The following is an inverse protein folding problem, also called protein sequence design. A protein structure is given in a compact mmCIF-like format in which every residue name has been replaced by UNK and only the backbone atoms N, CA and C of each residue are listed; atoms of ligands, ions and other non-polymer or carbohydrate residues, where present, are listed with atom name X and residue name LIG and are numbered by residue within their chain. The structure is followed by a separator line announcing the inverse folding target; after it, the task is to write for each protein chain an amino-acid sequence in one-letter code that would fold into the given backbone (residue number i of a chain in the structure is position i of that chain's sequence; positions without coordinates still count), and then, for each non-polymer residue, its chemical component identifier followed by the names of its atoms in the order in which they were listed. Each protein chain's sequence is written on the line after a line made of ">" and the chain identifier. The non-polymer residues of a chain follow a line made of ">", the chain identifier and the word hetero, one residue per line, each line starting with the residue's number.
data_IF_455440344927
#
_entry.id   IF_455440344927
#
_cell.length_a   1.000
_cell.length_b   1.000
_cell.length_c   1.000
_cell.angle_alpha   90.00
_cell.angle_beta   90.00
_cell.angle_gamma   90.00
#
_symmetry.space_group_name_H-M   'P 1'
#
loop_
_entity.id
_entity.type
_entity.pdbx_description
1 polymer ?
#
# COMPACT_ATOMS: atom_id res chain seq x y z
N UNK A 1 -47.90 -27.66 0.46
CA UNK A 1 -46.69 -27.47 0.12
C UNK A 1 -45.98 -28.40 -0.76
N UNK A 2 -46.41 -28.32 -2.01
CA UNK A 2 -46.05 -29.59 -3.08
C UNK A 2 -46.45 -28.94 -4.60
N UNK A 3 -45.63 -27.46 -4.69
CA UNK A 3 -46.10 -27.06 -5.95
C UNK A 3 -44.80 -26.04 -6.42
N UNK A 4 -43.66 -26.22 -6.15
CA UNK A 4 -42.45 -25.91 -6.57
C UNK A 4 -41.35 -26.49 -7.49
N UNK A 5 -41.77 -27.81 -7.77
CA UNK A 5 -40.82 -28.53 -8.77
C UNK A 5 -41.08 -29.27 -10.30
N UNK A 6 -41.77 -28.03 -11.32
CA UNK A 6 -42.31 -28.45 -12.33
C UNK A 6 -41.47 -27.84 -13.49
N UNK A 7 -40.78 -27.25 -13.20
CA UNK A 7 -40.12 -26.19 -14.17
C UNK A 7 -38.94 -26.34 -14.59
N UNK A 8 -38.43 -27.26 -14.76
CA UNK A 8 -36.72 -27.25 -14.74
C UNK A 8 -36.86 -28.08 -16.65
N UNK A 9 -36.66 -27.41 -17.42
CA UNK A 9 -36.40 -28.00 -18.67
C UNK A 9 -35.18 -28.53 -19.04
N UNK A 10 -34.91 -29.38 -18.78
CA UNK A 10 -32.95 -30.05 -18.94
C UNK A 10 -33.19 -30.01 -20.40
N UNK A 11 -32.30 -29.21 -20.95
CA UNK A 11 -32.19 -29.15 -22.49
C UNK A 11 -31.74 -30.46 -22.82
N UNK A 12 -32.63 -30.92 -23.63
CA UNK A 12 -32.00 -32.39 -24.58
C UNK A 12 -30.77 -32.80 -25.39
N UNK A 13 -29.54 -33.32 -24.66
CA UNK A 13 -28.30 -33.22 -24.84
C UNK A 13 -27.69 -34.28 -26.29
N UNK A 14 -29.24 -35.12 -26.41
CA UNK A 14 -29.36 -36.32 -27.75
C UNK A 14 -29.06 -35.74 -29.11
N UNK A 15 -28.87 -34.76 -29.00
CA UNK A 15 -28.15 -34.29 -30.81
C UNK A 15 -26.64 -34.58 -30.83
N UNK A 16 -25.96 -35.61 -32.18
CA UNK A 16 -25.05 -35.82 -32.48
C UNK A 16 -24.35 -34.52 -32.27
N UNK A 17 -23.31 -33.96 -31.76
CA UNK A 17 -22.16 -32.98 -31.95
C UNK A 17 -21.59 -33.12 -33.43
N UNK A 18 -22.10 -31.41 -34.12
CA UNK A 18 -21.35 -31.69 -35.28
C UNK A 18 -20.14 -30.87 -34.87
N UNK A 19 -19.14 -31.68 -35.26
CA UNK A 19 -17.85 -30.90 -35.41
C UNK A 19 -17.20 -30.63 -36.30
N UNK A 20 -17.78 -30.51 -37.53
CA UNK A 20 -17.17 -29.91 -38.71
C UNK A 20 -17.32 -28.10 -38.62
N UNK A 21 -17.83 -27.55 -38.14
CA UNK A 21 -17.44 -26.39 -38.37
C UNK A 21 -16.28 -25.67 -37.78
N UNK A 22 -15.28 -25.39 -38.88
CA UNK A 22 -14.03 -25.24 -38.63
C UNK A 22 -13.65 -23.78 -38.51
N UNK A 23 -14.69 -22.52 -37.66
CA UNK A 23 -14.67 -21.20 -37.61
C UNK A 23 -15.63 -20.55 -36.73
N UNK A 24 -15.75 -21.26 -35.10
CA UNK A 24 -15.94 -21.09 -33.95
C UNK A 24 -14.87 -21.30 -33.17
N UNK A 25 -13.98 -20.23 -33.47
CA UNK A 25 -13.00 -19.78 -32.09
C UNK A 25 -13.60 -19.09 -31.26
N UNK A 26 -14.45 -20.21 -30.81
CA UNK A 26 -14.84 -19.88 -29.00
C UNK A 26 -13.28 -19.71 -28.49
N UNK A 27 -13.59 -18.38 -28.35
CA UNK A 27 -12.63 -17.32 -27.13
C UNK A 27 -12.83 -18.57 -26.00
N UNK A 28 -12.45 -19.39 -25.70
CA UNK A 28 -12.39 -20.10 -24.44
C UNK A 28 -11.84 -19.07 -23.65
N UNK A 29 -12.63 -18.33 -23.13
CA UNK A 29 -11.96 -17.10 -21.82
C UNK A 29 -11.88 -18.68 -21.08
N UNK A 30 -10.65 -18.75 -20.58
CA UNK A 30 -9.56 -19.14 -19.35
C UNK A 30 -10.25 -18.81 -18.00
N UNK A 31 -11.80 -19.22 -17.81
CA UNK A 31 -12.39 -19.18 -16.59
C UNK A 31 -11.29 -18.98 -15.47
N UNK A 32 -9.97 -19.81 -15.71
CA UNK A 32 -9.30 -19.76 -14.56
C UNK A 32 -8.22 -18.88 -15.04
N UNK A 33 -7.69 -18.04 -15.70
CA UNK A 33 -7.09 -16.75 -16.06
C UNK A 33 -7.89 -15.48 -14.87
N UNK A 34 -7.35 -15.93 -13.98
CA UNK A 34 -7.21 -14.94 -12.63
C UNK A 34 -6.32 -13.56 -13.45
N UNK A 35 -6.87 -12.72 -13.85
CA UNK A 35 -6.55 -12.02 -14.54
C UNK A 35 -5.88 -11.42 -13.23
N UNK A 36 -4.32 -11.25 -13.35
CA UNK A 36 -2.93 -10.96 -12.77
C UNK A 36 -3.41 -9.42 -12.22
N UNK A 37 -4.20 -8.84 -11.48
CA UNK A 37 -4.32 -7.69 -11.17
C UNK A 37 -2.62 -6.89 -10.86
N UNK A 38 -2.61 -6.09 -11.69
CA UNK A 38 -1.28 -5.32 -11.13
C UNK A 38 -1.13 -4.88 -9.90
N UNK A 39 -0.38 -4.89 -8.98
CA UNK A 39 0.00 -4.93 -7.78
C UNK A 39 -0.46 -3.06 -7.45
N UNK A 40 -0.56 -2.12 -8.71
CA UNK A 40 -0.91 -1.00 -8.69
C UNK A 40 -2.49 -1.10 -8.37
N UNK A 41 -3.73 -1.70 -9.15
CA UNK A 41 -4.81 -1.65 -8.98
C UNK A 41 -5.17 -2.35 -7.93
N UNK A 42 -4.85 -3.10 -7.07
CA UNK A 42 -5.20 -3.92 -5.86
C UNK A 42 -4.60 -2.79 -4.65
N UNK A 43 -3.60 -1.63 -4.90
CA UNK A 43 -3.49 -0.45 -4.10
C UNK A 43 -4.62 0.63 -4.17
N UNK A 44 -5.01 0.85 -5.39
CA UNK A 44 -6.13 1.71 -5.70
C UNK A 44 -7.59 0.79 -5.61
N UNK A 45 -7.95 0.07 -5.26
CA UNK A 45 -9.09 -0.57 -4.95
C UNK A 45 -8.82 -1.21 -3.26
N UNK A 46 -7.65 -0.80 -2.54
CA UNK A 46 -7.73 -1.19 -1.01
C UNK A 46 -8.61 -0.16 -0.69
N UNK A 47 -8.87 -0.64 0.30
CA UNK A 47 -10.18 0.52 1.84
C UNK A 47 -9.10 -0.06 2.79
N UNK A 48 -9.38 1.06 3.90
CA UNK A 48 -9.04 0.78 5.31
C UNK A 48 -10.51 1.62 6.23
N UNK A 49 -10.78 0.57 6.89
CA UNK A 49 -12.33 1.02 8.26
C UNK A 49 -11.13 1.97 9.32
N UNK A 50 -9.75 2.10 9.13
CA UNK A 50 -9.11 2.71 10.36
C UNK A 50 -9.54 1.83 11.67
N UNK A 51 -9.73 1.17 12.07
CA UNK A 51 -9.77 -0.05 12.95
C UNK A 51 -8.60 -0.22 13.37
N UNK A 52 -8.42 0.18 14.12
CA UNK A 52 -6.81 0.58 14.88
C UNK A 52 -6.33 -0.95 15.46
N UNK A 53 -5.18 -1.69 14.45
CA UNK A 53 -4.81 -2.90 14.71
C UNK A 53 -2.97 -2.65 14.79
N UNK A 54 -2.47 -2.34 15.90
CA UNK A 54 -1.04 -2.03 15.76
C UNK A 54 -0.64 -3.51 15.29
N UNK A 55 0.66 -3.55 14.76
CA UNK A 55 1.39 -4.89 14.32
C UNK A 55 2.64 -4.74 13.65
N UNK A 56 3.42 -5.67 14.93
CA UNK A 56 4.87 -5.48 13.76
C UNK A 56 4.42 -6.84 12.51
N UNK A 57 5.07 -6.05 11.53
CA UNK A 57 4.61 -6.69 10.35
C UNK A 57 6.39 -7.10 9.70
N UNK A 58 6.58 -8.26 9.01
CA UNK A 58 7.31 -8.56 8.28
C UNK A 58 7.18 -9.22 6.81
N UNK A 59 8.14 -7.92 5.53
CA UNK A 59 7.81 -8.69 4.12
C UNK A 59 8.87 -8.10 3.80
N UNK A 60 9.48 -9.68 3.10
CA UNK A 60 10.55 -10.00 2.92
C UNK A 60 11.71 -9.91 3.75
N UNK A 61 12.78 -8.93 4.06
CA UNK A 61 13.89 -9.16 4.93
C UNK A 61 13.95 -7.40 6.05
N UNK A 62 12.50 -6.73 5.61
CA UNK A 62 12.28 -5.86 6.51
C UNK A 62 10.89 -5.60 7.64
N UNK A 63 10.91 -5.40 8.71
CA UNK A 63 10.35 -4.98 9.49
C UNK A 63 9.75 -4.36 9.55
N UNK A 64 8.44 -3.85 10.08
CA UNK A 64 7.56 -2.92 9.78
C UNK A 64 6.42 -2.36 11.13
N UNK A 65 6.23 -1.16 11.55
CA UNK A 65 4.96 -1.55 12.26
C UNK A 65 3.75 -0.85 11.38
N UNK A 66 2.84 -1.85 11.53
CA UNK A 66 1.70 -1.26 10.60
C UNK A 66 0.35 -0.71 11.82
N UNK A 67 -0.38 0.03 11.49
CA UNK A 67 -1.38 0.73 12.87
C UNK A 67 -2.71 0.63 12.03
N UNK A 68 -2.87 0.25 10.82
CA UNK A 68 -4.12 -0.46 9.81
C UNK A 68 -3.66 -1.11 8.74
N UNK A 69 -4.81 -1.89 8.73
CA UNK A 69 -4.76 -2.87 7.51
C UNK A 69 -6.07 -2.51 6.59
N UNK A 70 -5.50 -3.58 5.65
CA UNK A 70 -6.61 -3.49 4.07
C UNK A 70 -7.81 -3.94 5.21
N UNK A 71 -9.00 -3.56 4.62
CA UNK A 71 -10.09 -3.61 4.89
C UNK A 71 -11.13 -4.13 3.64
N UNK A 72 -12.36 -4.95 3.86
CA UNK A 72 -13.01 -4.93 2.77
C UNK A 72 -14.28 -3.42 3.30
N UNK A 73 -14.28 -2.89 4.20
CA UNK A 73 -14.84 -1.50 4.19
C UNK A 73 -14.25 -0.77 4.42
N UNK A 74 -14.48 0.32 4.80
CA UNK A 74 -14.45 1.60 4.84
C UNK A 74 -14.06 2.71 3.57
N UNK A 75 -12.49 3.54 3.75
CA UNK A 75 -12.59 4.61 2.30
C UNK A 75 -11.48 3.61 1.79
N UNK A 76 -11.35 4.36 0.16
CA UNK A 76 -10.52 3.99 -0.87
C UNK A 76 -9.30 4.96 -0.10
N UNK A 77 -7.70 4.08 -0.99
CA UNK A 77 -6.91 4.98 -0.48
C UNK A 77 -6.99 6.64 -1.14
N UNK A 78 -7.51 6.40 -2.12
CA UNK A 78 -7.57 7.41 -3.68
C UNK A 78 -8.70 8.43 -2.48
N UNK A 79 -9.69 7.84 -1.86
CA UNK A 79 -10.16 9.08 -1.03
C UNK A 79 -9.54 9.61 0.08
N UNK A 80 -8.73 8.60 0.58
CA UNK A 80 -7.80 8.68 1.94
C UNK A 80 -6.91 10.13 1.46
N UNK A 81 -6.36 9.76 0.41
CA UNK A 81 -5.24 10.57 -0.27
C UNK A 81 -5.69 11.48 -0.89
N UNK A 82 -6.97 12.30 -1.03
CA UNK A 82 -7.68 13.22 -1.42
C UNK A 82 -8.09 14.08 -0.87
N UNK A 83 -8.22 13.82 0.81
CA UNK A 83 -8.41 14.33 1.89
C UNK A 83 -7.45 14.70 2.54
N UNK A 84 -6.91 15.83 2.71
CA UNK A 84 -6.44 17.04 3.64
C UNK A 84 -6.25 17.05 5.22
N UNK A 85 -7.35 16.70 5.47
CA UNK A 85 -7.86 16.32 7.04
C UNK A 85 -7.03 15.59 7.41
N UNK A 86 -6.89 14.35 6.37
CA UNK A 86 -6.21 12.70 7.02
C UNK A 86 -4.91 12.93 7.07
N UNK A 87 -4.16 14.06 6.87
CA UNK A 87 -2.84 14.28 6.99
C UNK A 87 -2.68 14.31 8.61
N UNK A 88 -3.51 15.67 9.02
CA UNK A 88 -3.30 15.66 10.47
C UNK A 88 -4.06 13.77 11.51
N UNK A 89 -4.96 13.82 11.01
CA UNK A 89 -5.34 12.33 11.74
C UNK A 89 -4.40 11.33 11.69
N UNK A 90 -3.44 11.18 10.67
CA UNK A 90 -2.39 9.92 10.56
C UNK A 90 -1.00 10.39 11.46
N UNK A 91 -0.79 12.02 11.90
CA UNK A 91 0.12 12.54 12.32
C UNK A 91 -0.33 11.89 13.68
N UNK A 92 -1.47 12.77 14.25
CA UNK A 92 -1.86 12.67 15.25
C UNK A 92 -1.92 11.07 15.95
N UNK A 93 -2.70 9.97 15.00
CA UNK A 93 -2.48 8.70 15.28
C UNK A 93 -1.00 7.83 15.86
N UNK A 94 -0.17 8.15 14.74
CA UNK A 94 1.16 7.80 14.86
C UNK A 94 2.12 8.76 15.63
N UNK A 95 2.28 9.96 16.18
CA UNK A 95 3.03 10.51 17.00
C UNK A 95 2.81 9.51 18.29
N UNK A 96 1.93 9.99 19.11
CA UNK A 96 2.04 8.64 20.36
C UNK A 96 2.61 7.50 20.50
N UNK A 97 2.24 6.80 18.81
CA UNK A 97 2.96 5.39 19.16
C UNK A 97 4.47 5.74 18.76
N UNK A 98 5.38 6.52 18.33
CA UNK A 98 6.61 6.73 18.34
C UNK A 98 7.05 6.94 19.52
N UNK A 99 6.45 7.88 20.47
CA UNK A 99 6.81 8.48 21.65
C UNK A 99 6.35 7.30 22.70
N UNK A 100 5.70 6.25 22.44
CA UNK A 100 5.72 5.10 23.75
C UNK A 100 6.87 4.14 23.56
N UNK A 101 7.14 4.19 21.65
CA UNK A 101 8.51 3.15 21.61
C UNK A 101 9.66 3.90 21.81
N UNK A 102 10.16 4.84 21.57
CA UNK A 102 11.25 5.46 21.72
C UNK A 102 11.49 6.39 23.41
N UNK A 103 10.55 6.69 23.87
CA UNK A 103 10.37 7.18 24.84
C UNK A 103 11.27 8.32 25.11
N UNK A 104 12.17 8.68 25.85
CA UNK A 104 13.21 9.33 26.36
C UNK A 104 14.42 9.19 25.37
N UNK A 105 14.70 8.41 24.25
CA UNK A 105 15.97 8.52 23.25
C UNK A 105 15.43 9.55 22.38
N UNK A 106 14.18 9.63 22.04
CA UNK A 106 13.43 11.01 21.03
C UNK A 106 14.42 12.57 21.43
N UNK A 107 14.65 12.96 22.87
CA UNK A 107 15.30 13.80 23.55
C UNK A 107 16.68 13.62 23.30
N UNK A 108 17.27 13.10 22.70
CA UNK A 108 18.68 12.47 22.30
C UNK A 108 19.56 13.32 21.20
N UNK A 109 18.61 13.94 20.52
CA UNK A 109 18.76 14.04 19.08
C UNK A 109 19.63 13.42 18.24
N UNK A 110 19.35 12.21 18.66
CA UNK A 110 19.81 10.72 17.34
C UNK A 110 18.92 10.29 16.44
N UNK A 111 17.55 10.89 16.19
CA UNK A 111 16.75 10.13 15.71
C UNK A 111 15.97 11.63 14.85
N UNK A 112 15.45 10.97 13.39
CA UNK A 112 14.94 11.40 12.08
C UNK A 112 14.08 10.73 11.83
N UNK A 113 13.17 11.99 10.60
CA UNK A 113 11.90 10.95 10.53
C UNK A 113 12.56 11.12 8.64
N UNK A 114 12.47 10.39 8.01
CA UNK A 114 12.52 10.35 5.88
C UNK A 114 10.98 9.70 5.45
N UNK A 115 11.11 9.96 4.72
CA UNK A 115 10.28 9.41 3.57
C UNK A 115 10.76 8.72 2.56
N UNK A 116 10.04 7.61 2.04
CA UNK A 116 10.05 6.99 0.98
C UNK A 116 10.56 8.07 -0.10
N UNK A 117 11.55 7.07 -1.01
CA UNK A 117 11.89 7.94 -2.35
C UNK A 117 10.85 8.01 -3.22
N UNK A 118 9.97 9.50 -3.78
CA UNK A 118 9.47 10.29 -4.36
C UNK A 118 9.75 9.52 -5.72
N UNK A 119 8.76 8.97 -6.59
CA UNK A 119 8.61 8.31 -7.67
C UNK A 119 8.69 9.04 -9.15
N UNK A 120 7.75 10.02 -8.93
CA UNK A 120 7.63 10.69 -10.07
C UNK A 120 7.27 12.26 -9.99
N UNK A 121 7.35 12.68 -8.63
CA UNK A 121 6.67 14.35 -8.48
C UNK A 121 7.40 15.18 -7.96
N UNK A 122 8.12 15.68 -8.10
CA UNK A 122 8.78 17.40 -7.44
C UNK A 122 8.07 18.42 -6.21
N UNK A 123 6.34 17.62 -5.97
CA UNK A 123 5.74 18.38 -5.14
C UNK A 123 5.60 16.80 -3.89
N UNK A 124 5.71 17.48 -2.95
CA UNK A 124 5.30 16.91 -1.63
C UNK A 124 3.88 16.28 -1.79
N UNK A 125 4.18 14.57 -1.59
CA UNK A 125 3.11 13.06 -1.33
C UNK A 125 2.50 13.45 -0.52
N UNK A 126 1.41 12.97 -0.15
CA UNK A 126 0.71 12.68 0.90
C UNK A 126 1.62 11.97 2.17
N UNK A 127 2.13 10.88 1.42
CA UNK A 127 3.41 10.35 2.97
C UNK A 127 4.53 11.45 3.19
N UNK A 128 4.97 12.23 2.76
CA UNK A 128 5.72 13.51 2.84
C UNK A 128 4.91 14.51 3.64
N UNK A 129 3.62 14.95 3.85
CA UNK A 129 3.20 15.55 4.23
C UNK A 129 2.76 15.37 5.89
N UNK A 130 2.44 14.25 5.94
CA UNK A 130 2.41 13.34 7.20
C UNK A 130 3.60 13.34 8.42
N UNK A 131 4.77 12.75 7.43
CA UNK A 131 6.42 12.60 7.75
C UNK A 131 6.60 14.24 8.56
N UNK A 132 6.57 14.95 7.82
CA UNK A 132 6.89 16.61 7.74
C UNK A 132 5.72 16.98 9.11
N UNK A 133 4.46 16.62 9.39
CA UNK A 133 4.00 17.00 11.01
C UNK A 133 4.21 15.65 11.63
N UNK A 134 4.64 14.47 11.67
CA UNK A 134 4.89 13.78 12.78
C UNK A 134 6.25 14.25 13.06
N UNK A 135 7.01 14.82 12.52
CA UNK A 135 8.47 15.73 12.84
C UNK A 135 8.13 16.65 13.55
N UNK A 136 7.46 17.78 13.00
CA UNK A 136 7.06 18.65 13.63
C UNK A 136 6.34 18.17 15.35
N UNK A 137 5.50 17.40 15.53
CA UNK A 137 4.93 17.35 16.57
C UNK A 137 6.00 16.51 18.04
N UNK A 138 6.75 15.96 17.60
CA UNK A 138 8.21 14.80 17.91
C UNK A 138 9.48 15.57 18.37
N UNK A 139 9.10 17.28 17.65
CA UNK A 139 10.17 17.78 17.32
C UNK A 139 11.43 17.11 16.92
N UNK A 140 11.63 16.70 16.35
CA UNK A 140 12.81 16.17 15.59
C UNK A 140 12.86 16.41 14.11
N UNK A 141 14.48 16.58 13.33
CA UNK A 141 14.49 16.72 12.29
C UNK A 141 14.16 15.66 11.17
N UNK A 142 13.45 16.43 10.03
CA UNK A 142 12.73 15.98 8.79
C UNK A 142 13.51 15.87 7.76
N UNK A 143 13.58 14.69 6.95
CA UNK A 143 14.64 14.89 5.56
C UNK A 143 13.64 14.60 4.43
N UNK A 144 13.40 15.21 3.53
CA UNK A 144 12.70 14.73 2.42
C UNK A 144 13.87 14.87 1.53
N UNK A 145 13.71 13.77 0.66
CA UNK A 145 14.50 13.60 -0.63
C UNK A 145 15.70 12.74 -0.49
N UNK A 146 15.73 12.27 0.67
CA UNK A 146 17.16 11.12 1.13
C UNK A 146 17.76 10.24 -0.09
N UNK A 147 16.61 9.92 -1.20
CA UNK A 147 17.63 9.16 -2.43
C UNK A 147 16.02 9.15 -3.67
N UNK A 148 17.00 9.11 -4.52
CA UNK A 148 16.02 9.26 -5.81
C UNK A 148 16.03 7.93 -6.45
N UNK A 149 15.07 8.19 -7.40
CA UNK A 149 14.66 6.61 -8.08
C UNK A 149 14.17 6.97 -9.87
N UNK A 150 15.78 6.69 -10.56
CA UNK A 150 15.70 7.37 -11.30
C UNK A 150 14.71 6.79 -12.97
N UNK A 151 14.41 5.21 -12.48
CA UNK A 151 13.69 4.38 -13.18
C UNK A 151 11.66 4.36 -13.30
N UNK A 152 11.42 4.74 -14.16
CA UNK A 152 9.95 4.58 -13.90
C UNK A 152 9.59 2.92 -14.06
N UNK A 153 10.30 2.13 -13.40
CA UNK A 153 10.15 0.91 -13.76
C UNK A 153 10.00 0.41 -11.86
N UNK A 154 8.92 0.06 -11.68
CA UNK A 154 8.40 0.07 -10.00
C UNK A 154 9.21 -1.52 -9.45
N UNK A 155 9.39 -2.25 -10.23
CA UNK A 155 10.39 -3.49 -9.60
C UNK A 155 11.70 -3.66 -10.30
N UNK A 156 12.33 -3.53 -9.56
CA UNK A 156 14.48 -3.31 -9.10
C UNK A 156 14.55 -2.27 -9.26
N UNK A 157 14.05 -1.07 -8.68
CA UNK A 157 14.01 0.40 -8.75
C UNK A 157 15.48 0.63 -8.20
N UNK A 158 16.66 0.93 -8.61
CA UNK A 158 18.11 1.71 -8.53
C UNK A 158 17.54 2.77 -7.96
N UNK A 159 18.04 3.31 -6.35
CA UNK A 159 17.93 4.48 -5.79
C UNK A 159 18.98 5.26 -5.86
N UNK A 160 19.17 6.38 -5.70
CA UNK A 160 20.92 7.19 -5.74
C UNK A 160 20.71 8.08 -4.42
N UNK A 161 21.19 7.72 -3.40
CA UNK A 161 21.59 8.70 -2.44
C UNK A 161 21.56 9.79 -2.52
N UNK A 162 20.46 11.11 -1.76
CA UNK A 162 20.80 12.28 -2.03
C UNK A 162 21.22 13.05 -0.44
N UNK A 163 19.94 13.58 0.16
CA UNK A 163 20.13 14.24 1.08
C UNK A 163 20.30 13.55 2.73
N UNK A 164 21.63 12.83 3.27
CA UNK A 164 21.96 11.93 3.85
C UNK A 164 21.52 12.80 4.97
N UNK A 165 20.56 11.92 6.40
CA UNK A 165 20.14 12.82 7.89
C UNK A 165 21.76 12.62 8.09
N UNK A 166 21.64 14.04 8.95
CA UNK A 166 22.84 13.86 10.22
C UNK A 166 22.91 12.72 11.18
N UNK A 167 21.78 12.10 11.73
CA UNK A 167 21.14 11.86 12.37
C UNK A 167 21.53 9.90 12.64
N UNK A 168 22.22 9.50 13.74
CA UNK A 168 22.63 7.81 13.62
C UNK A 168 21.31 6.88 13.34
N UNK A 169 19.88 7.29 13.55
CA UNK A 169 18.76 6.71 13.26
C UNK A 169 17.40 7.50 12.56
N UNK A 170 16.94 6.52 11.44
CA UNK A 170 15.92 7.21 10.96
C UNK A 170 14.41 6.14 10.92
N UNK A 171 13.39 7.25 11.45
CA UNK A 171 12.53 6.63 11.19
C UNK A 171 11.90 6.82 9.73
N UNK A 172 11.62 5.61 9.07
CA UNK A 172 11.46 5.60 7.31
C UNK A 172 9.67 5.45 7.78
N UNK A 173 8.86 6.32 7.45
CA UNK A 173 7.50 6.63 6.80
C UNK A 173 6.98 6.39 5.73
N UNK A 174 6.11 5.50 5.05
CA UNK A 174 5.46 4.65 4.15
C UNK A 174 3.49 4.85 4.50
N UNK A 175 2.86 5.39 3.54
CA UNK A 175 1.73 5.55 3.59
C UNK A 175 0.61 4.53 3.46
N UNK A 176 1.43 3.29 2.77
CA UNK A 176 1.09 2.03 2.30
C UNK A 176 2.38 1.33 1.85
N UNK A 177 2.45 -0.18 2.57
CA UNK A 177 3.19 -1.21 2.45
C UNK A 177 2.26 -1.78 1.62
N UNK A 178 2.84 -2.73 0.15
CA UNK A 178 2.27 -3.55 -0.39
C UNK A 178 3.52 -4.79 -0.33
N UNK A 179 4.49 -4.99 -1.17
CA UNK A 179 5.88 -5.75 -1.29
C UNK A 179 6.84 -5.59 -0.33
N UNK A 180 7.19 -4.37 0.44
CA UNK A 180 7.47 -4.09 1.56
C UNK A 180 9.33 -3.65 0.07
N UNK A 181 9.27 -3.44 -1.02
CA UNK A 181 10.36 -3.21 -1.69
C UNK A 181 11.06 -1.97 -1.27
N UNK A 182 9.82 -1.07 -1.64
CA UNK A 182 10.62 0.37 -1.35
C UNK A 182 11.21 0.97 0.07
N UNK A 183 10.81 -0.31 1.39
CA UNK A 183 11.12 -0.24 2.55
C UNK A 183 12.77 -1.02 2.92
N UNK A 184 12.33 -2.15 1.84
CA UNK A 184 14.19 -2.57 1.59
C UNK A 184 15.22 -2.52 1.29
N UNK A 185 14.83 -1.17 0.13
CA UNK A 185 16.11 -0.07 -0.23
C UNK A 185 16.37 1.06 0.36
N UNK A 186 15.06 1.17 1.18
CA UNK A 186 15.87 2.44 1.80
C UNK A 186 16.76 1.93 3.18
N UNK A 187 16.77 0.90 3.24
CA UNK A 187 17.87 -0.35 4.45
C UNK A 187 19.44 -0.24 3.97
#
# INVERSE_FOLDING_TARGET
>A
MQEFLNDISVPDLSGPLDLSSPNAAHEQKDIFAIEKRKAWDKSVEARCDFTRRIRLTRRADTFFISLWQKSLYGRTLTDIKGDDSMVAFFADSISPLIRDILGEELNTGAWCIVTTPKRRHLVKNFATRISEMIASQLNIPFYEDVAFCHSKQRIGAVFTMNNLPKEPNCIVFDDFVTTGSTLKAMR
#
